data_IF_049361765763
#
_entry.id   IF_049361765763
#
_cell.length_a   1.000
_cell.length_b   1.000
_cell.length_c   1.000
_cell.angle_alpha   90.00
_cell.angle_beta   90.00
_cell.angle_gamma   90.00
#
_symmetry.space_group_name_H-M   'P 1'
#
loop_
_entity.id
_entity.type
_entity.pdbx_description
1 polymer ?
#
# COMPACT_ATOMS: atom_id res chain seq x y z
N UNK A 1 -6.53 9.19 -40.10
CA UNK A 1 -5.20 8.61 -39.54
C UNK A 1 -5.55 8.25 -37.82
N UNK A 2 -6.00 7.02 -37.63
CA UNK A 2 -6.20 6.91 -36.13
C UNK A 2 -5.08 6.41 -35.00
N UNK A 3 -4.58 7.17 -34.20
CA UNK A 3 -3.48 6.81 -33.72
C UNK A 3 -4.07 5.30 -32.70
N UNK A 4 -3.64 4.31 -33.24
CA UNK A 4 -3.69 3.03 -32.74
C UNK A 4 -2.97 3.19 -31.16
N UNK A 5 -3.79 3.70 -30.07
CA UNK A 5 -3.24 3.74 -28.96
C UNK A 5 -2.89 2.15 -28.67
N UNK A 6 -1.91 1.35 -28.37
CA UNK A 6 -1.70 0.10 -28.27
C UNK A 6 -2.09 -0.12 -26.71
N UNK A 7 -3.40 -0.69 -26.54
CA UNK A 7 -3.44 -0.75 -25.00
C UNK A 7 -2.46 -1.58 -24.29
N UNK A 8 -1.19 -1.23 -24.26
CA UNK A 8 -0.06 -1.99 -23.41
C UNK A 8 -1.34 -2.45 -22.00
N UNK A 9 -1.44 -4.25 -21.79
CA UNK A 9 -2.18 -3.69 -20.51
C UNK A 9 -1.35 -3.32 -19.44
N UNK A 10 -0.48 -2.74 -19.29
CA UNK A 10 0.22 -2.03 -18.29
C UNK A 10 -0.09 -0.61 -18.37
N UNK A 11 -0.63 -0.14 -19.13
CA UNK A 11 -1.13 1.45 -19.56
C UNK A 11 -2.69 1.71 -18.82
N UNK A 12 -1.67 2.04 -17.18
CA UNK A 12 -2.82 3.28 -16.18
C UNK A 12 -3.59 2.40 -15.56
N UNK A 13 -4.87 2.15 -16.20
CA UNK A 13 -5.86 1.57 -14.71
C UNK A 13 -5.67 0.36 -14.07
N UNK A 14 -5.08 1.28 -12.83
CA UNK A 14 -5.46 0.79 -11.91
C UNK A 14 -4.29 -0.58 -11.15
N UNK A 15 -3.03 -0.17 -10.96
CA UNK A 15 -2.17 -0.61 -9.75
C UNK A 15 -2.49 -0.96 -8.65
N UNK A 16 -2.23 -2.23 -8.34
CA UNK A 16 -3.26 -2.53 -6.73
C UNK A 16 -2.63 -2.18 -5.75
N UNK A 17 -1.18 -2.30 -6.05
CA UNK A 17 -0.19 -1.50 -5.11
C UNK A 17 0.42 -0.57 -5.43
N UNK A 18 0.99 0.20 -4.64
CA UNK A 18 1.32 1.27 -4.53
C UNK A 18 2.55 1.53 -3.35
N UNK A 19 3.84 1.91 -4.11
CA UNK A 19 4.90 2.18 -2.97
C UNK A 19 4.56 3.71 -2.21
N UNK A 20 5.26 3.33 -1.23
CA UNK A 20 5.40 4.52 -0.34
C UNK A 20 5.11 6.11 -0.87
N UNK A 21 6.29 6.14 -1.70
CA UNK A 21 6.42 7.36 -2.70
C UNK A 21 5.11 7.88 -3.39
N UNK A 22 4.68 6.72 -4.20
CA UNK A 22 3.13 7.00 -5.02
C UNK A 22 2.39 7.24 -4.28
N UNK A 23 1.58 6.70 -2.74
CA UNK A 23 0.90 7.18 -2.23
C UNK A 23 1.21 8.35 -1.41
N UNK A 24 2.39 8.71 -1.25
CA UNK A 24 2.66 10.05 -0.63
C UNK A 24 2.60 11.16 -1.84
N UNK A 25 2.60 11.25 -3.14
CA UNK A 25 2.34 12.17 -4.12
C UNK A 25 0.73 12.01 -4.31
N UNK A 26 0.12 11.04 -4.57
CA UNK A 26 -1.44 10.76 -4.45
C UNK A 26 -2.09 11.58 -3.50
N UNK A 27 -1.58 12.12 -2.05
CA UNK A 27 -2.13 12.17 -0.79
C UNK A 27 -1.69 13.60 -0.60
N UNK A 28 -0.36 14.10 -1.78
CA UNK A 28 -0.11 15.31 -1.45
C UNK A 28 0.68 15.56 -0.69
N UNK A 29 1.19 14.59 0.03
CA UNK A 29 2.07 15.05 1.55
C UNK A 29 3.45 14.76 1.12
N UNK A 30 4.70 15.39 2.29
CA UNK A 30 6.04 14.85 2.17
C UNK A 30 6.04 13.50 1.92
N UNK A 31 7.33 12.81 1.61
CA UNK A 31 7.76 11.42 1.30
C UNK A 31 7.88 11.13 2.74
N UNK A 32 8.97 12.10 3.12
CA UNK A 32 9.46 11.93 5.04
C UNK A 32 7.62 11.46 6.00
N UNK A 33 6.75 12.32 5.54
CA UNK A 33 5.60 12.23 6.38
C UNK A 33 4.70 10.97 5.66
N UNK A 34 4.77 10.37 5.02
CA UNK A 34 4.44 9.32 4.21
C UNK A 34 5.07 7.83 4.74
N UNK A 35 6.30 8.23 5.11
CA UNK A 35 7.00 7.16 5.55
C UNK A 35 7.21 6.75 7.54
N UNK A 36 6.74 8.20 7.79
CA UNK A 36 6.43 8.23 9.13
C UNK A 36 5.06 7.91 9.37
N UNK A 37 4.15 8.01 8.59
CA UNK A 37 2.99 7.36 9.07
C UNK A 37 2.95 5.83 8.74
N UNK A 38 3.68 5.52 7.58
CA UNK A 38 3.91 3.74 7.35
C UNK A 38 4.38 3.32 8.21
N UNK A 39 5.30 3.98 8.56
CA UNK A 39 6.01 3.21 10.25
C UNK A 39 4.45 3.31 11.32
N UNK A 40 4.66 4.52 11.66
CA UNK A 40 3.31 4.41 12.80
C UNK A 40 2.11 3.16 12.29
N UNK A 41 1.75 3.15 10.95
CA UNK A 41 0.75 2.07 10.82
C UNK A 41 1.20 0.70 11.17
N UNK A 42 2.08 0.07 11.08
CA UNK A 42 3.12 -1.05 11.31
C UNK A 42 3.22 -1.08 13.31
N UNK A 43 4.03 0.15 13.56
CA UNK A 43 3.89 -0.17 14.84
C UNK A 43 2.64 0.14 16.24
N UNK A 44 1.35 0.51 15.29
CA UNK A 44 0.20 0.69 15.82
C UNK A 44 -0.68 -0.83 15.56
N UNK A 45 -0.32 -1.63 15.26
CA UNK A 45 -1.17 -2.77 15.35
C UNK A 45 -2.30 -2.65 13.84
N UNK A 46 -1.76 -1.85 12.72
CA UNK A 46 -2.09 -1.69 11.53
C UNK A 46 -3.99 -0.65 12.22
N UNK A 47 -3.98 -0.02 13.24
CA UNK A 47 -5.10 0.66 13.72
C UNK A 47 -5.08 2.24 12.97
N UNK A 48 -3.56 3.00 12.71
CA UNK A 48 -3.26 4.37 12.99
C UNK A 48 -1.91 4.84 11.64
N UNK A 49 -2.74 5.40 10.64
CA UNK A 49 -1.23 5.75 9.68
C UNK A 49 -1.74 5.37 8.48
N UNK A 50 -0.69 5.59 7.54
CA UNK A 50 -0.52 5.12 6.44
C UNK A 50 -0.79 3.35 5.71
N UNK A 51 -2.41 3.44 5.53
CA UNK A 51 -1.89 1.49 5.29
C UNK A 51 -1.12 0.74 4.37
N UNK A 52 -0.11 0.14 4.72
CA UNK A 52 1.03 -0.83 4.24
C UNK A 52 0.98 -2.16 4.85
N UNK A 53 1.47 -3.24 3.62
CA UNK A 53 2.05 -4.28 3.35
C UNK A 53 3.21 -4.85 3.51
N UNK A 54 3.81 -5.50 4.53
CA UNK A 54 5.21 -6.12 4.52
C UNK A 54 4.91 -7.38 3.20
N UNK A 55 6.09 -7.39 1.57
CA UNK A 55 5.94 -8.37 1.00
C UNK A 55 7.33 -8.80 1.24
N UNK A 56 8.09 -9.29 1.87
CA UNK A 56 9.35 -9.87 2.04
C UNK A 56 10.14 -8.21 2.54
N UNK A 57 11.02 -7.75 2.09
CA UNK A 57 11.95 -6.99 2.54
C UNK A 57 10.62 -5.34 1.63
N UNK A 58 9.76 -5.64 0.77
CA UNK A 58 9.17 -4.28 0.60
C UNK A 58 7.76 -3.57 1.11
N UNK A 59 7.69 -2.57 1.56
CA UNK A 59 6.39 -1.98 2.04
C UNK A 59 5.47 -1.91 0.37
N UNK A 60 4.66 -1.96 0.39
CA UNK A 60 3.40 -1.84 -0.69
C UNK A 60 2.14 -0.88 0.11
N UNK A 61 1.61 -0.15 -0.51
CA UNK A 61 0.60 0.46 -0.12
C UNK A 61 -0.86 0.26 -0.99
N UNK A 62 -1.94 -1.02 -0.07
CA UNK A 62 -2.61 -1.16 -0.94
C UNK A 62 -3.71 -0.36 -1.42
N UNK A 63 -3.96 0.20 -2.68
CA UNK A 63 -4.99 1.20 -3.73
C UNK A 63 -6.19 1.53 -3.11
N UNK A 64 -7.01 0.13 -2.83
CA UNK A 64 -7.79 0.09 -2.12
C UNK A 64 -8.27 0.77 -0.79
N UNK A 65 -7.19 0.70 -0.13
CA UNK A 65 -6.98 0.92 1.10
C UNK A 65 -6.72 2.19 1.69
N UNK A 66 -5.89 2.48 0.64
CA UNK A 66 -5.75 4.23 0.43
C UNK A 66 -7.17 4.98 -0.21
N UNK A 67 -7.72 4.66 -0.71
CA UNK A 67 -8.65 5.52 -1.42
C UNK A 67 -10.01 5.30 -0.01
N UNK A 68 -9.86 3.92 0.57
CA UNK A 68 -11.12 4.22 1.76
C UNK A 68 -10.46 4.91 2.81
N UNK A 69 -8.94 5.17 3.08
CA UNK A 69 -8.40 6.25 4.11
C UNK A 69 -8.96 7.91 3.44
N UNK A 70 -8.78 7.82 1.77
CA UNK A 70 -9.11 9.12 1.16
C UNK A 70 -10.59 9.57 1.21
N UNK A 71 -11.37 8.76 1.16
CA UNK A 71 -13.03 8.54 0.81
C UNK A 71 -13.27 8.95 2.85
N UNK A 72 -13.21 8.09 3.11
CA UNK A 72 -14.04 8.01 4.92
C UNK A 72 -12.72 8.20 5.96
N UNK A 73 -11.66 8.60 5.65
CA UNK A 73 -10.98 8.70 6.49
C UNK A 73 -10.39 7.80 7.60
N UNK A 74 -11.09 6.50 6.99
CA UNK A 74 -10.87 5.25 8.12
C UNK A 74 -9.77 4.20 7.83
N UNK A 75 -8.57 4.29 8.54
CA UNK A 75 -7.88 3.81 8.36
C UNK A 75 -8.45 1.98 8.28
N UNK A 76 -7.66 1.47 7.14
CA UNK A 76 -8.54 -0.25 7.07
C UNK A 76 -7.08 -0.60 7.68
N UNK A 77 -7.61 -1.56 8.97
CA UNK A 77 -6.59 -2.70 9.41
C UNK A 77 -6.87 -3.97 8.70
N UNK A 78 -5.02 -4.14 7.88
CA UNK A 78 -4.70 -5.05 6.79
C UNK A 78 -4.06 -5.87 7.83
N UNK A 79 -4.67 -6.83 8.18
CA UNK A 79 -4.45 -7.91 9.13
C UNK A 79 -3.66 -9.07 8.05
N UNK A 80 -2.22 -9.02 8.43
CA UNK A 80 -1.29 -9.84 7.95
C UNK A 80 -1.63 -11.30 8.23
N UNK A 81 -3.01 -11.67 6.89
CA UNK A 81 -2.90 -13.33 7.20
C UNK A 81 -1.53 -13.86 6.25
N UNK A 82 -0.78 -14.59 7.37
CA UNK A 82 0.52 -14.54 7.20
C UNK A 82 0.90 -15.18 5.99
N UNK A 83 1.83 -14.51 5.30
CA UNK A 83 2.37 -14.86 3.97
C UNK A 83 3.77 -15.60 3.91
N UNK A 84 3.96 -15.43 5.51
CA UNK A 84 4.90 -16.04 5.83
C UNK A 84 4.50 -18.25 6.26
N UNK A 85 4.42 -18.88 5.31
CA UNK A 85 4.44 -20.04 6.01
C UNK A 85 5.28 -20.16 7.32
N UNK A 86 4.69 -20.58 7.76
CA UNK A 86 5.47 -20.77 9.16
C UNK A 86 6.60 -21.81 8.74
N UNK A 87 8.02 -21.27 9.11
CA UNK A 87 8.96 -22.69 9.84
C UNK A 87 8.76 -23.19 11.01
N UNK A 88 7.87 -23.32 11.10
CA UNK A 88 7.58 -24.63 12.49
C UNK A 88 8.86 -24.89 12.82
N UNK A 89 9.19 -24.79 13.81
CA UNK A 89 10.15 -24.84 14.34
C UNK A 89 10.12 -26.55 14.61
N UNK A 90 10.32 -27.53 13.87
CA UNK A 90 10.64 -29.03 14.70
C UNK A 90 11.93 -29.15 15.62
N UNK A 91 11.09 -29.47 16.38
CA UNK A 91 11.99 -29.71 17.99
C UNK A 91 12.17 -31.12 17.32
#
# INVERSE_FOLDING_TARGET
MAVVVESNPLSDDVRPLLTIAEAARLLRISHSLAYELAATYLASDCTVGLPVIRLGSCLRVPRWALVELMTTGNVVRLVAGALHQEAVGVR
#
